data_IF_262567331768
#
_entry.id   IF_262567331768
#
_cell.length_a   1.000
_cell.length_b   1.000
_cell.length_c   1.000
_cell.angle_alpha   90.00
_cell.angle_beta   90.00
_cell.angle_gamma   90.00
#
_symmetry.space_group_name_H-M   'P 1'
#
loop_
_entity.id
_entity.type
_entity.pdbx_description
1 polymer ?
#
# COMPACT_ATOMS: atom_id res chain seq x y z
N UNK A 1 -7.15 13.83 -2.15
CA UNK A 1 -7.20 12.50 -1.45
C UNK A 1 -6.78 11.53 -2.73
N UNK A 2 -5.67 11.20 -2.12
CA UNK A 2 -5.36 9.87 -3.23
C UNK A 2 -6.18 8.92 -3.35
N UNK A 3 -6.51 8.14 -4.80
CA UNK A 3 -7.80 7.31 -4.76
C UNK A 3 -6.74 5.59 -3.87
N UNK A 4 -5.64 5.56 -4.30
CA UNK A 4 -4.73 4.83 -3.51
C UNK A 4 -4.83 4.54 -1.98
N UNK A 5 -4.65 6.00 -1.51
CA UNK A 5 -4.77 6.14 0.03
C UNK A 5 -6.51 5.82 0.70
N UNK A 6 -7.21 5.83 0.33
CA UNK A 6 -8.48 5.73 0.20
C UNK A 6 -8.80 3.93 0.16
N UNK A 7 -8.53 3.71 -0.83
CA UNK A 7 -8.06 1.85 -1.01
C UNK A 7 -7.15 1.53 0.18
N UNK A 8 -5.74 1.87 0.27
CA UNK A 8 -5.21 1.45 1.78
C UNK A 8 -6.08 1.23 2.65
N UNK A 9 -6.94 2.24 2.96
CA UNK A 9 -7.90 2.02 4.30
C UNK A 9 -8.57 1.07 4.03
N UNK A 10 -9.41 1.41 3.16
CA UNK A 10 -10.19 -0.07 2.88
C UNK A 10 -9.52 -1.64 2.84
N UNK A 11 -8.67 -1.77 2.19
CA UNK A 11 -7.89 -2.63 2.41
C UNK A 11 -7.44 -3.26 3.92
N UNK A 12 -7.19 -2.45 4.82
CA UNK A 12 -6.56 -2.21 6.16
C UNK A 12 -7.70 -2.23 6.74
N UNK A 13 -9.11 -1.62 6.57
CA UNK A 13 -9.79 -1.92 7.44
C UNK A 13 -10.01 -0.75 8.42
N UNK A 14 -9.02 0.54 8.53
CA UNK A 14 -8.70 1.67 9.16
C UNK A 14 -9.06 2.88 8.83
N UNK A 15 -9.36 3.84 9.58
CA UNK A 15 -10.09 5.03 9.04
C UNK A 15 -8.77 6.31 8.70
N UNK A 16 -7.48 5.66 9.25
CA UNK A 16 -6.41 6.48 9.04
C UNK A 16 -5.19 5.58 9.15
N UNK A 17 -4.69 6.31 8.01
CA UNK A 17 -3.22 5.09 7.90
C UNK A 17 -1.76 6.48 8.20
N UNK A 18 -0.92 6.33 8.82
CA UNK A 18 -0.14 7.17 8.84
C UNK A 18 1.46 7.32 7.83
N UNK A 19 1.24 7.84 7.15
CA UNK A 19 1.69 7.37 5.66
C UNK A 19 3.69 8.23 6.34
N UNK A 20 3.78 8.10 7.13
CA UNK A 20 5.45 8.35 7.61
C UNK A 20 5.88 7.12 8.20
N UNK A 21 5.13 6.17 8.09
CA UNK A 21 5.40 4.59 8.74
C UNK A 21 5.88 3.84 7.15
N UNK A 22 6.37 2.55 7.32
CA UNK A 22 6.40 2.14 6.57
C UNK A 22 5.29 0.42 6.93
N UNK A 23 5.26 0.35 5.54
CA UNK A 23 3.51 -0.92 5.39
C UNK A 23 4.04 -2.15 6.77
N UNK A 24 5.19 -2.86 7.08
CA UNK A 24 5.71 -3.03 8.03
C UNK A 24 5.23 -3.34 9.65
N UNK A 25 5.52 -1.78 9.81
CA UNK A 25 5.18 -1.40 10.83
C UNK A 25 3.54 -1.07 11.14
N UNK A 26 3.09 -1.21 10.12
CA UNK A 26 1.27 -1.13 10.42
C UNK A 26 1.26 -2.27 11.31
N UNK A 27 0.05 -2.38 11.72
CA UNK A 27 -0.50 -3.60 13.23
C UNK A 27 -1.13 -4.30 12.14
N UNK A 28 -2.00 -3.86 11.14
CA UNK A 28 -2.60 -4.32 10.03
C UNK A 28 -2.11 -4.93 9.30
N UNK A 29 -0.59 -4.88 9.06
CA UNK A 29 0.09 -5.57 7.91
C UNK A 29 0.18 -7.30 8.19
N UNK A 30 -0.14 -7.77 7.38
CA UNK A 30 -0.03 -9.15 7.17
C UNK A 30 -0.08 -10.02 5.68
N UNK A 31 0.26 -11.20 5.84
CA UNK A 31 0.33 -11.36 4.45
C UNK A 31 -1.55 -11.42 3.50
N UNK A 32 -2.41 -11.66 4.11
CA UNK A 32 -3.69 -11.36 3.45
C UNK A 32 -3.52 -9.98 2.87
N UNK A 33 -3.08 -9.02 3.94
CA UNK A 33 -3.67 -7.28 3.26
C UNK A 33 -2.23 -7.53 1.98
N UNK A 34 -1.02 -7.93 2.37
CA UNK A 34 -0.58 -7.77 1.17
C UNK A 34 -1.50 -8.46 -0.21
N UNK A 35 -1.47 -9.96 0.18
CA UNK A 35 -1.87 -10.29 -1.25
C UNK A 35 -3.36 -9.56 -2.30
N UNK A 36 -3.89 -9.14 -1.36
CA UNK A 36 -5.41 -8.05 -1.30
C UNK A 36 -4.49 -6.82 -2.15
N UNK A 37 -3.47 -5.62 -1.77
CA UNK A 37 -2.98 -4.73 -2.58
C UNK A 37 -2.40 -5.11 -3.30
N UNK A 38 -1.51 -6.19 -3.63
CA UNK A 38 -0.73 -6.84 -4.88
C UNK A 38 -1.78 -6.87 -5.94
N UNK A 39 -3.06 -7.59 -5.86
CA UNK A 39 -4.12 -7.88 -7.02
C UNK A 39 -4.66 -6.35 -6.95
N UNK A 40 -4.80 -5.66 -6.06
CA UNK A 40 -4.84 -3.88 -6.65
C UNK A 40 -4.58 -3.12 -7.31
N UNK A 41 -2.68 -3.47 -7.20
CA UNK A 41 -1.81 -2.72 -7.99
C UNK A 41 -2.02 -3.94 -9.06
N UNK A 42 -2.14 -4.59 -9.51
CA UNK A 42 -2.22 -5.20 -10.98
C UNK A 42 -3.25 -4.85 -11.78
N UNK A 43 -4.69 -5.13 -10.75
CA UNK A 43 -5.35 -4.55 -11.56
C UNK A 43 -5.80 -3.08 -12.22
N UNK A 44 -5.47 -2.18 -10.97
CA UNK A 44 -5.60 -0.54 -11.02
C UNK A 44 -4.08 -0.19 -11.65
N UNK A 45 -3.31 -0.55 -12.05
CA UNK A 45 -2.25 -0.11 -12.05
C UNK A 45 -0.95 -0.80 -13.24
N UNK A 46 -1.52 -2.33 -13.50
CA UNK A 46 -0.79 -3.17 -14.31
C UNK A 46 0.37 -3.42 -13.78
N UNK A 47 0.83 -3.33 -12.51
CA UNK A 47 1.87 -3.51 -11.69
C UNK A 47 2.37 -4.48 -10.64
N UNK A 48 2.90 -5.62 -11.48
CA UNK A 48 3.58 -7.01 -10.55
C UNK A 48 4.37 -6.57 -9.68
N UNK A 49 4.18 -6.78 -9.11
CA UNK A 49 5.32 -6.44 -7.26
C UNK A 49 4.95 -8.02 -6.71
N UNK A 50 6.44 -8.01 -5.42
CA UNK A 50 6.28 -8.87 -4.25
C UNK A 50 5.90 -8.19 -3.55
N UNK A 51 5.21 -8.33 -2.31
CA UNK A 51 5.08 -8.06 -1.32
C UNK A 51 6.35 -7.62 -0.11
N UNK A 52 7.65 -8.58 -0.91
CA UNK A 52 8.80 -7.78 -0.19
C UNK A 52 9.62 -6.32 -1.03
N UNK A 53 8.99 -6.19 -2.03
CA UNK A 53 9.18 -4.99 -2.82
C UNK A 53 8.33 -3.50 -2.42
N UNK A 54 7.40 -4.06 -1.50
CA UNK A 54 6.56 -2.97 -1.16
C UNK A 54 6.95 -2.52 0.29
N UNK A 55 7.20 -3.54 1.24
CA UNK A 55 8.59 -3.22 2.14
C UNK A 55 9.40 -2.58 2.05
N UNK A 56 10.18 -2.71 0.97
CA UNK A 56 11.45 -1.50 0.26
C UNK A 56 11.54 -0.32 0.46
N UNK A 57 10.22 0.03 0.34
CA UNK A 57 9.36 1.67 0.25
C UNK A 57 9.32 2.17 1.48
N UNK A 58 10.51 3.51 1.92
CA UNK A 58 10.57 3.83 3.32
C UNK A 58 9.83 4.02 3.89
N UNK A 59 8.80 4.53 3.39
CA UNK A 59 7.37 5.03 3.87
C UNK A 59 6.39 4.58 3.02
N UNK A 60 5.02 4.21 3.64
CA UNK A 60 3.53 4.75 2.62
C UNK A 60 3.57 5.55 2.06
N UNK A 61 4.12 6.97 2.44
CA UNK A 61 3.72 8.00 1.85
C UNK A 61 4.94 8.14 0.56
N UNK A 62 6.31 7.38 0.46
CA UNK A 62 6.61 7.18 -0.89
C UNK A 62 6.29 6.39 -1.49
N UNK A 63 6.10 5.20 -1.15
CA UNK A 63 4.65 4.34 -1.91
C UNK A 63 3.64 4.92 -3.09
N UNK A 64 3.22 5.48 -2.05
CA UNK A 64 1.75 6.49 -2.57
C UNK A 64 2.82 7.63 -3.65
N UNK A 65 3.28 8.10 -3.03
CA UNK A 65 3.84 8.91 -4.27
C UNK A 65 4.22 8.75 -5.72
N UNK A 66 5.13 7.14 -5.79
CA UNK A 66 5.68 6.54 -6.60
C UNK A 66 4.30 6.02 -7.21
N UNK A 67 3.27 5.66 -7.08
CA UNK A 67 2.42 5.12 -8.06
C UNK A 67 1.17 6.65 -8.21
N UNK A 68 1.19 7.47 -7.74
CA UNK A 68 0.57 8.65 -7.78
C UNK A 68 0.89 9.63 -9.05
N UNK A 69 2.62 9.65 -9.03
CA UNK A 69 3.19 10.07 -10.24
C UNK A 69 3.18 9.52 -11.57
N UNK A 70 2.63 8.08 -12.03
CA UNK A 70 2.63 7.49 -13.11
C UNK A 70 1.20 7.51 -13.63
#
# INVERSE_FOLDING_TARGET
>A
MSKLLDELKEIFEVDQIDTTLNFEELEEWDSLNALVLLGYLEDQLGTQMAAEDIVKFPTIGDFLEHFERK
#
